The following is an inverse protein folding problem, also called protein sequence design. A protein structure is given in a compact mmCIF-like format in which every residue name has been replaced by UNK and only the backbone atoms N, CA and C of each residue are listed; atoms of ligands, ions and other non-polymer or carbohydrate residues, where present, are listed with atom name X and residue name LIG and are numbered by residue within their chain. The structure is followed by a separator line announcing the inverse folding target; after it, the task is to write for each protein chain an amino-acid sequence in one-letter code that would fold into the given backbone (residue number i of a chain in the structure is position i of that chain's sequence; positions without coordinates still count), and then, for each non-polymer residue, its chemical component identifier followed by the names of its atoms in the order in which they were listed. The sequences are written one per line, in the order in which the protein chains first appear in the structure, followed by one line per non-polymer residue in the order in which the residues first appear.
data_IF_244005485543
#
_entry.id   IF_244005485543
#
_cell.length_a   1.000
_cell.length_b   1.000
_cell.length_c   1.000
_cell.angle_alpha   90.00
_cell.angle_beta   90.00
_cell.angle_gamma   90.00
#
_symmetry.space_group_name_H-M   'P 1'
#
loop_
_entity.id
_entity.type
_entity.pdbx_description
1 polymer ?
#
# COMPACT_ATOMS: atom_id res chain seq x y z
N UNK A 1 31.75 -20.26 0.10
CA UNK A 1 30.58 -19.67 0.02
C UNK A 1 29.80 -19.50 -1.39
N UNK A 2 28.71 -20.07 -0.90
CA UNK A 2 27.49 -19.98 -2.10
C UNK A 2 27.28 -19.00 -2.40
N UNK A 3 27.52 -18.29 -4.14
CA UNK A 3 27.09 -17.46 -4.73
C UNK A 3 25.66 -17.16 -4.43
N UNK A 4 26.02 -16.17 -3.77
CA UNK A 4 24.05 -15.44 -2.89
C UNK A 4 23.55 -15.12 -4.22
N UNK A 5 22.23 -15.49 -4.20
CA UNK A 5 21.45 -15.18 -5.53
C UNK A 5 20.81 -14.10 -5.82
N UNK A 6 20.92 -13.67 -6.31
CA UNK A 6 20.28 -12.10 -6.79
C UNK A 6 19.30 -11.86 -6.19
N UNK A 7 17.92 -13.15 -6.22
CA UNK A 7 16.49 -13.11 -5.90
C UNK A 7 16.75 -13.27 -4.24
N UNK A 8 17.55 -14.27 -3.47
CA UNK A 8 17.38 -13.82 -2.34
C UNK A 8 17.80 -12.50 -1.42
N UNK A 9 18.52 -11.55 -1.90
CA UNK A 9 19.31 -10.52 -1.74
C UNK A 9 18.19 -9.73 -1.61
N UNK A 10 17.36 -9.56 -2.92
CA UNK A 10 16.28 -8.47 -2.85
C UNK A 10 15.03 -9.54 -2.30
N UNK A 11 14.91 -10.28 -1.82
CA UNK A 11 13.81 -10.67 -0.82
C UNK A 11 14.34 -10.66 0.10
N UNK A 12 15.58 -10.38 0.58
CA UNK A 12 15.86 -10.25 1.83
C UNK A 12 15.69 -8.52 2.35
N UNK A 13 15.49 -7.68 1.38
CA UNK A 13 15.55 -6.13 1.29
C UNK A 13 13.82 -5.92 1.40
N UNK A 14 13.10 -6.65 0.76
CA UNK A 14 11.88 -6.57 0.42
C UNK A 14 10.90 -7.04 1.72
N UNK A 15 11.64 -8.13 2.37
CA UNK A 15 11.18 -8.87 4.05
C UNK A 15 12.09 -8.78 4.83
N UNK A 16 11.90 -7.84 5.65
CA UNK A 16 13.54 -7.91 6.46
C UNK A 16 12.66 -8.94 7.53
N UNK A 17 14.09 -9.98 8.34
CA UNK A 17 13.33 -10.53 9.69
C UNK A 17 13.34 -9.27 10.87
N UNK A 18 12.72 -9.67 11.77
CA UNK A 18 12.34 -9.00 12.95
C UNK A 18 13.40 -8.58 13.61
N UNK A 19 13.71 -7.32 14.04
CA UNK A 19 14.59 -6.96 15.23
C UNK A 19 15.05 -7.74 16.27
N UNK A 20 15.58 -8.12 17.08
CA UNK A 20 16.00 -9.00 18.01
C UNK A 20 15.48 -8.03 19.51
N UNK A 21 15.16 -8.16 19.88
CA UNK A 21 14.90 -7.77 21.38
C UNK A 21 13.35 -6.50 21.58
N UNK A 22 13.51 -6.49 20.41
CA UNK A 22 11.80 -5.93 20.26
C UNK A 22 10.56 -6.86 20.78
N UNK A 23 10.96 -8.19 20.51
CA UNK A 23 9.80 -9.17 20.99
C UNK A 23 10.64 -10.42 22.10
N UNK A 24 10.00 -10.94 22.35
CA UNK A 24 10.04 -12.14 23.41
C UNK A 24 11.00 -12.94 22.80
N UNK A 25 11.76 -13.91 23.08
CA UNK A 25 12.64 -15.13 22.34
C UNK A 25 11.70 -16.16 21.13
N UNK A 26 10.67 -16.77 22.08
CA UNK A 26 9.42 -17.46 21.55
C UNK A 26 8.78 -17.00 20.26
N UNK A 27 8.39 -15.35 20.57
CA UNK A 27 7.56 -14.46 19.70
C UNK A 27 8.75 -14.55 18.06
N UNK A 28 9.67 -13.90 18.53
CA UNK A 28 10.89 -13.77 18.05
C UNK A 28 11.06 -14.26 16.97
N UNK A 29 11.12 -16.19 17.39
CA UNK A 29 11.15 -17.07 16.77
C UNK A 29 10.23 -17.43 15.66
N UNK A 30 9.06 -17.35 16.04
CA UNK A 30 7.91 -17.63 14.82
C UNK A 30 7.48 -16.60 14.06
N UNK A 31 7.77 -14.91 14.39
CA UNK A 31 8.21 -14.47 13.61
C UNK A 31 9.34 -13.90 12.35
N UNK A 32 10.53 -14.50 12.83
CA UNK A 32 11.51 -14.72 11.95
C UNK A 32 11.51 -16.07 10.65
N UNK A 33 10.39 -17.02 11.39
CA UNK A 33 9.90 -18.07 10.64
C UNK A 33 9.52 -17.56 9.85
N UNK A 34 8.68 -16.75 9.62
CA UNK A 34 6.79 -16.29 9.05
C UNK A 34 7.33 -15.23 7.94
N UNK A 35 9.16 -14.62 8.30
CA UNK A 35 9.52 -13.68 7.41
C UNK A 35 10.34 -14.40 6.79
N UNK A 36 10.66 -15.70 6.85
CA UNK A 36 11.71 -16.68 6.22
C UNK A 36 11.09 -17.47 5.15
N UNK A 37 9.77 -17.66 5.58
CA UNK A 37 8.37 -18.23 4.23
C UNK A 37 8.24 -17.61 3.28
N UNK A 38 7.96 -16.26 3.97
CA UNK A 38 7.41 -15.05 3.06
C UNK A 38 9.05 -14.43 2.09
N UNK A 39 9.70 -14.71 2.16
CA UNK A 39 11.54 -14.32 1.81
C UNK A 39 11.39 -15.54 0.64
N UNK A 40 11.42 -16.77 0.82
CA UNK A 40 10.84 -17.92 0.05
C UNK A 40 10.42 -17.40 -1.16
N UNK A 41 8.84 -17.35 -0.88
CA UNK A 41 7.91 -16.39 -1.51
C UNK A 41 8.12 -15.79 -2.97
N UNK A 42 8.95 -15.06 -2.20
CA UNK A 42 9.23 -13.57 -3.13
C UNK A 42 10.44 -14.06 -4.32
N UNK A 43 11.57 -14.49 -3.68
CA UNK A 43 12.82 -15.37 -4.12
C UNK A 43 12.36 -16.22 -5.85
N UNK A 44 11.54 -17.18 -4.91
CA UNK A 44 10.53 -18.02 -6.14
C UNK A 44 10.12 -17.03 -7.11
N UNK A 45 9.21 -16.30 -6.89
CA UNK A 45 8.46 -15.34 -7.79
C UNK A 45 9.41 -14.47 -8.82
N UNK A 46 10.58 -13.87 -7.72
CA UNK A 46 11.83 -13.14 -8.95
C UNK A 46 11.76 -14.17 -10.06
N UNK A 47 12.34 -15.38 -9.47
CA UNK A 47 13.16 -16.56 -10.17
C UNK A 47 12.22 -17.27 -11.53
N UNK A 48 10.70 -17.07 -10.79
CA UNK A 48 9.75 -17.28 -12.40
C UNK A 48 9.66 -16.21 -12.99
N UNK A 49 9.74 -15.07 -12.94
CA UNK A 49 9.88 -13.83 -14.24
C UNK A 49 11.08 -13.57 -14.50
N UNK A 50 12.45 -13.97 -14.21
CA UNK A 50 13.46 -14.10 -14.48
C UNK A 50 13.32 -15.29 -16.13
N UNK A 51 12.99 -17.05 -15.55
CA UNK A 51 12.87 -18.23 -16.36
C UNK A 51 12.30 -18.10 -17.43
N UNK A 52 10.59 -17.59 -16.60
CA UNK A 52 9.68 -17.73 -17.62
C UNK A 52 9.25 -16.50 -18.59
N UNK A 53 9.57 -15.11 -18.21
CA UNK A 53 9.58 -13.91 -19.16
C UNK A 53 11.36 -13.29 -19.16
N UNK A 54 12.30 -13.82 -18.97
CA UNK A 54 13.57 -13.19 -19.51
C UNK A 54 13.42 -11.66 -18.65
N UNK A 55 12.65 -11.62 -17.39
CA UNK A 55 12.36 -10.33 -16.83
C UNK A 55 13.67 -10.38 -15.60
N UNK A 56 14.54 -9.32 -15.61
CA UNK A 56 15.43 -8.99 -14.25
C UNK A 56 14.93 -8.82 -13.19
N UNK A 57 15.36 -9.20 -12.56
CA UNK A 57 14.66 -9.39 -10.88
C UNK A 57 14.60 -8.25 -10.07
N UNK A 58 15.59 -7.19 -10.58
CA UNK A 58 15.48 -6.35 -10.17
C UNK A 58 14.72 -5.02 -10.37
N UNK A 59 14.66 -4.51 -11.79
CA UNK A 59 13.66 -4.55 -12.53
C UNK A 59 12.34 -4.37 -12.24
N UNK A 60 12.17 -5.74 -12.12
CA UNK A 60 10.92 -6.88 -11.90
C UNK A 60 10.47 -5.70 -10.23
N UNK A 61 11.33 -5.81 -9.27
CA UNK A 61 11.06 -6.12 -8.10
C UNK A 61 10.66 -4.63 -7.90
N UNK A 62 11.35 -3.59 -8.81
CA UNK A 62 11.08 -1.44 -8.60
C UNK A 62 9.63 -1.55 -9.40
N UNK A 63 9.50 -2.61 -10.34
CA UNK A 63 8.13 -2.49 -10.78
C UNK A 63 7.54 -2.11 -10.02
N UNK A 64 7.10 -3.44 -8.84
CA UNK A 64 6.38 -3.61 -8.35
C UNK A 64 6.49 -2.73 -7.27
N UNK A 65 7.31 -2.52 -6.60
CA UNK A 65 7.46 -1.65 -5.61
C UNK A 65 7.04 -0.23 -5.54
N UNK A 66 7.07 0.37 -7.26
CA UNK A 66 6.22 1.49 -8.08
C UNK A 66 4.85 1.14 -7.91
N UNK A 67 4.22 0.10 -8.64
CA UNK A 67 3.17 -0.40 -8.32
C UNK A 67 2.62 -0.36 -7.06
N UNK A 68 3.13 -0.70 -5.85
CA UNK A 68 2.37 -0.81 -4.35
C UNK A 68 2.22 0.98 -3.87
N UNK A 69 3.66 1.98 -4.38
CA UNK A 69 3.18 3.22 -4.07
C UNK A 69 1.80 3.30 -4.60
N UNK A 70 1.60 3.43 -6.07
CA UNK A 70 0.35 4.11 -7.07
C UNK A 70 -0.70 3.72 -6.42
N UNK A 71 -0.69 1.94 -6.05
CA UNK A 71 -1.77 1.54 -5.11
C UNK A 71 -2.03 2.19 -4.27
N UNK A 72 -1.43 2.48 -2.97
CA UNK A 72 -1.65 2.67 -1.65
C UNK A 72 -1.85 4.25 -2.31
N UNK A 73 -1.39 4.79 -2.84
CA UNK A 73 -1.76 6.38 -3.20
C UNK A 73 -3.17 6.19 -3.88
N UNK A 74 -3.94 5.38 -4.72
CA UNK A 74 -5.06 5.61 -5.06
C UNK A 74 -6.13 5.27 -4.07
N UNK A 75 -5.46 4.12 -2.72
CA UNK A 75 -6.63 4.01 -2.08
C UNK A 75 -6.58 5.12 -1.01
N UNK A 76 -5.79 6.04 -0.98
CA UNK A 76 -5.65 7.34 0.11
C UNK A 76 -6.06 8.11 -0.35
N UNK A 77 -6.60 8.46 -1.97
CA UNK A 77 -7.73 9.19 -2.24
C UNK A 77 -8.91 8.58 -1.98
N UNK A 78 -9.27 7.58 -2.24
CA UNK A 78 -10.47 6.88 -2.01
C UNK A 78 -10.87 6.97 -0.81
N UNK A 79 -10.04 6.56 -0.26
CA UNK A 79 -10.67 6.84 1.74
C UNK A 79 -10.79 8.38 1.79
N UNK A 80 -10.29 9.64 1.13
CA UNK A 80 -10.74 11.05 1.31
C UNK A 80 -11.77 10.95 0.74
N UNK A 81 -12.38 10.41 -0.74
CA UNK A 81 -13.59 10.38 -1.17
C UNK A 81 -14.59 10.06 -0.16
N UNK A 82 -14.52 8.96 0.51
CA UNK A 82 -14.95 8.03 1.82
C UNK A 82 -15.59 8.85 2.34
N UNK A 83 -14.22 9.80 3.23
CA UNK A 83 -14.67 10.22 4.52
C UNK A 83 -15.38 11.72 4.22
N UNK A 84 -14.98 12.33 3.08
CA UNK A 84 -16.03 13.66 2.57
C UNK A 84 -17.63 13.26 2.13
N UNK A 85 -17.62 12.09 0.87
CA UNK A 85 -18.95 12.30 0.82
C UNK A 85 -19.44 11.03 1.33
N UNK A 86 -19.22 10.14 2.02
CA UNK A 86 -20.03 8.66 2.72
C UNK A 86 -20.01 8.79 4.28
N UNK A 87 -19.67 9.41 4.80
CA UNK A 87 -19.60 9.58 6.31
C UNK A 87 -20.75 10.90 6.99
N UNK A 88 -21.76 10.36 7.97
CA UNK A 88 -22.78 11.28 8.12
C UNK A 88 -22.92 11.34 9.67
N UNK A 89 -23.15 12.29 10.42
CA UNK A 89 -24.14 13.36 9.68
C UNK A 89 -23.36 14.56 9.61
N UNK A 90 -21.62 14.45 9.73
CA UNK A 90 -21.13 15.52 9.01
C UNK A 90 -19.72 14.76 8.31
N UNK A 91 -19.57 15.51 7.44
CA UNK A 91 -18.47 14.83 6.82
C UNK A 91 -17.04 15.64 8.07
N UNK A 92 -16.26 14.16 7.49
CA UNK A 92 -14.70 14.70 8.61
C UNK A 92 -14.44 16.13 8.09
N UNK A 93 -13.75 16.59 8.74
CA UNK A 93 -13.63 18.77 8.56
C UNK A 93 -11.90 17.95 7.95
N UNK A 94 -11.74 18.93 6.91
CA UNK A 94 -10.61 19.30 6.19
C UNK A 94 -9.52 18.91 7.24
N UNK A 95 -8.95 19.90 8.24
CA UNK A 95 -8.61 19.96 9.03
C UNK A 95 -7.87 18.61 9.10
N UNK A 96 -8.66 17.87 10.06
CA UNK A 96 -7.79 16.03 10.17
C UNK A 96 -7.78 15.43 9.13
N UNK A 97 -8.44 15.69 7.89
CA UNK A 97 -7.96 14.93 7.12
C UNK A 97 -6.28 15.32 6.48
N UNK A 98 -6.37 16.27 6.87
CA UNK A 98 -4.73 16.87 6.53
C UNK A 98 -3.53 16.20 7.15
N UNK A 99 -4.26 16.48 8.20
CA UNK A 99 -2.74 15.92 9.30
C UNK A 99 -2.56 14.72 9.46
N UNK A 100 -3.68 13.64 8.77
CA UNK A 100 -4.20 12.57 8.94
C UNK A 100 -3.54 11.73 7.14
N UNK A 101 -3.97 12.28 5.97
CA UNK A 101 -3.07 12.24 4.88
C UNK A 101 -1.89 12.64 4.39
N UNK A 102 -1.20 13.44 5.19
CA UNK A 102 0.16 13.88 4.90
C UNK A 102 -0.01 15.18 3.81
N UNK A 103 -1.20 15.79 3.32
CA UNK A 103 -1.22 16.34 2.05
C UNK A 103 -1.17 17.60 2.42
N UNK A 104 -0.73 18.74 1.53
CA UNK A 104 -0.65 20.39 1.45
C UNK A 104 -2.10 20.59 2.00
N UNK A 105 -2.14 21.80 2.40
CA UNK A 105 -3.41 22.49 3.02
C UNK A 105 -3.93 22.69 1.16
N UNK A 106 -3.35 22.79 0.27
CA UNK A 106 -4.16 23.49 -1.18
C UNK A 106 -3.96 21.93 -1.94
N UNK A 107 -3.83 20.97 -1.71
CA UNK A 107 -3.96 19.73 -2.65
C UNK A 107 -5.31 18.71 -1.95
N UNK A 108 -6.01 19.24 -0.83
CA UNK A 108 -7.26 18.34 -0.33
C UNK A 108 -8.85 18.91 -1.30
N UNK A 109 -8.69 19.67 -1.62
CA UNK A 109 -9.69 19.97 -2.64
C UNK A 109 -9.64 19.41 -3.69
N UNK A 110 -8.73 19.26 -4.01
CA UNK A 110 -8.78 18.59 -5.73
C UNK A 110 -8.08 17.57 -5.28
N UNK A 111 -7.58 16.73 -4.32
CA UNK A 111 -7.00 15.32 -4.12
C UNK A 111 -7.73 14.26 -4.93
N UNK A 112 -9.13 14.59 -4.47
CA UNK A 112 -9.83 13.41 -5.49
C UNK A 112 -10.87 14.12 -6.22
N UNK A 113 -11.46 13.02 -7.34
CA UNK A 113 -11.81 13.52 -8.19
C UNK A 113 -13.46 12.43 -8.35
N UNK A 114 -14.50 13.02 -9.25
CA UNK A 114 -15.79 12.19 -9.43
C UNK A 114 -15.79 11.05 -9.33
N UNK A 115 -14.73 10.60 -10.38
CA UNK A 115 -14.46 8.96 -10.52
C UNK A 115 -14.08 8.45 -9.25
N UNK A 116 -13.05 8.68 -8.49
CA UNK A 116 -13.26 8.25 -7.63
C UNK A 116 -14.15 8.31 -6.22
N UNK A 117 -15.33 9.46 -6.29
CA UNK A 117 -16.59 9.23 -5.28
C UNK A 117 -17.25 8.08 -6.09
N UNK A 118 -17.37 8.08 -7.34
CA UNK A 118 -17.97 6.56 -8.19
C UNK A 118 -17.52 5.63 -7.99
N UNK A 119 -16.34 5.38 -7.80
CA UNK A 119 -15.57 4.01 -7.32
C UNK A 119 -16.02 3.77 -5.76
N UNK A 120 -15.80 4.44 -5.09
CA UNK A 120 -16.41 4.58 -3.98
C UNK A 120 -18.12 3.86 -3.53
N UNK A 121 -18.52 4.55 -4.51
CA UNK A 121 -19.73 4.31 -4.24
C UNK A 121 -20.15 3.11 -4.85
N UNK A 122 -19.56 2.46 -6.17
CA UNK A 122 -19.98 1.17 -6.52
C UNK A 122 -19.21 0.00 -5.31
N UNK A 123 -17.80 0.24 -4.72
CA UNK A 123 -17.33 -0.48 -3.83
C UNK A 123 -18.24 -0.62 -2.17
N UNK A 124 -18.76 0.09 -1.92
CA UNK A 124 -19.57 0.94 -0.78
C UNK A 124 -21.04 0.09 -1.10
N UNK A 125 -21.50 0.22 -1.87
CA UNK A 125 -23.06 0.34 -2.72
C UNK A 125 -23.93 1.37 -2.05
N UNK A 126 -23.63 2.50 -1.64
CA UNK A 126 -24.48 3.62 -1.51
C UNK A 126 -24.15 4.38 -2.40
N UNK A 127 -25.27 5.78 -2.17
CA UNK A 127 -24.84 6.92 -2.86
C UNK A 127 -23.83 8.00 -2.52
N UNK A 128 -23.03 8.81 -2.93
CA UNK A 128 -23.00 10.07 -2.12
C UNK A 128 -23.73 10.92 -1.72
N UNK A 129 -23.44 11.75 -0.77
CA UNK A 129 -24.42 12.57 0.10
C UNK A 129 -23.84 13.53 -0.69
N UNK A 130 -24.71 14.39 -0.85
CA UNK A 130 -24.53 15.76 -2.11
C UNK A 130 -23.21 16.90 -1.12
N UNK A 131 -22.74 17.52 -1.76
CA UNK A 131 -21.85 18.54 -1.23
C UNK A 131 -22.78 19.64 -1.50
N UNK A 132 -22.93 20.13 -0.26
CA UNK A 132 -23.92 21.24 0.64
C UNK A 132 -23.17 22.30 -0.32
N UNK A 133 -22.90 22.75 -1.45
CA UNK A 133 -22.53 23.73 -2.40
C UNK A 133 -23.66 23.67 -3.15
N UNK A 134 -25.09 24.55 -2.59
CA UNK A 134 -25.35 25.66 -2.99
C UNK A 134 -25.03 27.24 -2.81
N UNK A 135 -24.71 27.11 -3.65
CA UNK A 135 -24.01 29.05 -4.17
C UNK A 135 -21.85 28.56 -4.50
#
# INVERSE_FOLDING_TARGET
MESVDICDEIAAILVPYPTRGQMGGDAYGQAAAVAHEERLVVADGLRRALVDNDQDPLHTALSQAVARIRAAESDRLLLLAYARRFTRPRPYPLRDLKETAELSASSIRTAYNDDDVATVAERVGRRPVADGTTQ
#
